data_IF_839830958358
#
_entry.id   IF_839830958358
#
_cell.length_a   1.000
_cell.length_b   1.000
_cell.length_c   1.000
_cell.angle_alpha   90.00
_cell.angle_beta   90.00
_cell.angle_gamma   90.00
#
_symmetry.space_group_name_H-M   'P 1'
#
loop_
_entity.id
_entity.type
_entity.pdbx_description
1 polymer ?
#
# COMPACT_ATOMS: atom_id res chain seq x y z
N UNK A 1 6.47 3.93 26.38
CA UNK A 1 5.88 2.32 25.51
C UNK A 1 7.42 2.37 24.78
N UNK A 2 8.34 0.95 24.96
CA UNK A 2 8.76 -0.12 24.68
C UNK A 2 8.68 0.38 22.98
N UNK A 3 9.34 0.67 22.09
CA UNK A 3 9.25 0.33 20.61
C UNK A 3 9.99 -0.99 20.49
N UNK A 4 8.79 -1.50 19.56
CA UNK A 4 8.46 -2.91 18.85
C UNK A 4 9.26 -2.86 17.52
N UNK A 5 10.43 -2.96 17.66
CA UNK A 5 10.91 -2.98 16.50
C UNK A 5 10.77 -4.54 15.23
N UNK A 6 10.24 -5.47 15.88
CA UNK A 6 9.71 -6.06 14.75
C UNK A 6 8.65 -5.37 13.89
N UNK A 7 7.83 -4.49 14.62
CA UNK A 7 6.06 -3.71 13.76
C UNK A 7 7.26 -2.67 13.02
N UNK A 8 8.09 -2.51 13.28
CA UNK A 8 8.92 -1.12 12.50
C UNK A 8 9.52 -2.46 11.15
N UNK A 9 10.62 -3.38 11.50
CA UNK A 9 10.59 -4.00 10.13
C UNK A 9 9.52 -4.68 9.12
N UNK A 10 8.23 -4.94 9.89
CA UNK A 10 7.20 -5.25 9.10
C UNK A 10 6.72 -4.23 8.33
N UNK A 11 6.49 -2.87 9.12
CA UNK A 11 6.43 -1.82 7.94
C UNK A 11 7.65 -1.13 7.22
N UNK A 12 9.01 -1.77 7.48
CA UNK A 12 9.63 -1.54 6.59
C UNK A 12 9.63 -2.27 5.25
N UNK A 13 9.17 -3.71 5.37
CA UNK A 13 9.05 -4.82 4.37
C UNK A 13 8.00 -4.16 3.67
N UNK A 14 6.44 -3.83 4.14
CA UNK A 14 5.82 -3.26 3.49
C UNK A 14 5.61 -1.92 2.61
N UNK A 15 6.94 -0.88 3.33
CA UNK A 15 6.99 0.09 2.35
C UNK A 15 8.05 -0.85 0.77
N UNK A 16 9.04 -0.91 1.29
CA UNK A 16 9.47 -1.85 0.04
C UNK A 16 9.08 -2.27 -0.56
N UNK A 17 8.22 -3.16 -0.33
CA UNK A 17 7.56 -4.29 -1.16
C UNK A 17 6.55 -3.47 -2.27
N UNK A 18 5.50 -2.29 -1.27
CA UNK A 18 5.07 -1.35 -2.52
C UNK A 18 5.74 -1.25 -3.54
N UNK A 19 6.89 -0.68 -3.52
CA UNK A 19 7.84 -0.26 -4.57
C UNK A 19 7.75 -1.42 -5.69
N UNK A 20 7.82 -2.86 -5.60
CA UNK A 20 7.57 -3.49 -6.49
C UNK A 20 6.54 -4.02 -7.33
N UNK A 21 5.38 -2.93 -7.16
CA UNK A 21 4.24 -2.95 -7.88
C UNK A 21 3.90 -1.48 -8.45
N UNK A 22 4.48 -0.25 -7.55
CA UNK A 22 5.07 1.06 -8.22
C UNK A 22 5.53 1.25 -9.16
N UNK A 23 6.45 0.94 -9.21
CA UNK A 23 7.75 0.61 -10.34
C UNK A 23 6.82 0.42 -11.48
N UNK A 24 5.75 -0.22 -11.81
CA UNK A 24 5.65 -0.38 -12.81
C UNK A 24 4.17 0.83 -13.33
N UNK A 25 3.91 1.24 -12.10
CA UNK A 25 3.04 2.35 -12.26
C UNK A 25 3.50 3.49 -12.75
N UNK A 26 4.77 3.60 -12.07
CA UNK A 26 5.79 4.65 -12.90
C UNK A 26 6.62 5.01 -13.79
N UNK A 27 6.86 3.95 -14.49
CA UNK A 27 7.58 3.33 -15.52
C UNK A 27 6.60 2.73 -16.61
N UNK A 28 5.30 2.41 -16.41
CA UNK A 28 4.45 2.05 -17.81
C UNK A 28 3.15 2.86 -17.72
N UNK A 29 2.64 2.89 -18.16
CA UNK A 29 1.24 3.54 -18.80
C UNK A 29 -0.12 2.68 -17.61
N UNK A 30 -0.99 3.48 -17.33
CA UNK A 30 -1.82 3.61 -16.18
C UNK A 30 -2.25 2.00 -16.40
N UNK A 31 -2.89 1.33 -17.82
CA UNK A 31 -3.73 0.65 -18.21
C UNK A 31 -2.34 -0.70 -17.76
N UNK A 32 -1.33 -0.80 -17.50
CA UNK A 32 -0.32 -1.87 -17.59
C UNK A 32 -0.18 -2.15 -16.12
N UNK A 33 -0.82 -1.61 -14.93
CA UNK A 33 -0.67 -2.11 -13.50
C UNK A 33 -1.37 -3.39 -13.20
N UNK A 34 -2.55 -3.49 -14.05
CA UNK A 34 -3.70 -4.41 -13.93
C UNK A 34 -3.31 -5.26 -15.20
N UNK A 35 -3.28 -4.82 -15.75
CA UNK A 35 -3.47 -5.65 -17.52
C UNK A 35 -1.80 -5.93 -18.09
N UNK A 36 -1.22 -7.12 -18.13
CA UNK A 36 0.35 -7.00 -18.44
C UNK A 36 -0.44 -7.10 -20.28
N UNK A 37 -1.20 -7.41 -20.77
CA UNK A 37 -1.67 -7.01 -22.24
C UNK A 37 -1.82 -5.89 -22.85
N UNK A 38 -1.44 -5.10 -22.17
CA UNK A 38 -2.26 -3.56 -22.16
C UNK A 38 -2.01 -3.07 -23.68
N UNK A 39 -0.90 -3.58 -24.43
CA UNK A 39 -0.60 -3.44 -25.59
C UNK A 39 -0.67 -4.42 -26.58
N UNK A 40 -1.32 -5.14 -26.22
CA UNK A 40 -1.56 -6.42 -27.67
C UNK A 40 -0.61 -7.56 -26.86
N UNK A 41 -0.11 -8.16 -27.57
CA UNK A 41 0.88 -9.42 -27.44
C UNK A 41 2.43 -8.70 -26.15
N UNK A 42 1.89 -10.56 -25.56
CA UNK A 42 2.73 -9.58 -23.97
C UNK A 42 3.85 -11.05 -24.29
N UNK A 43 4.88 -10.17 -23.65
CA UNK A 43 5.92 -11.33 -23.83
C UNK A 43 5.86 -12.45 -22.32
N UNK A 44 6.36 -13.10 -23.13
CA UNK A 44 6.33 -14.53 -21.58
C UNK A 44 6.93 -14.11 -20.47
N UNK A 45 7.88 -13.42 -20.52
CA UNK A 45 8.78 -12.75 -19.44
C UNK A 45 7.97 -11.34 -18.46
N UNK A 46 7.03 -10.86 -19.35
CA UNK A 46 6.50 -10.07 -18.50
C UNK A 46 5.01 -10.69 -18.58
N UNK A 47 4.73 -11.77 -18.52
CA UNK A 47 3.51 -12.73 -18.31
C UNK A 47 3.71 -13.45 -16.67
N UNK A 48 5.10 -13.45 -17.03
CA UNK A 48 5.38 -14.69 -15.63
C UNK A 48 5.81 -12.85 -14.37
N UNK A 49 6.40 -12.06 -14.64
CA UNK A 49 6.84 -11.15 -13.71
C UNK A 49 5.57 -10.69 -13.26
N UNK A 50 4.05 -10.84 -14.13
CA UNK A 50 3.13 -10.16 -13.77
C UNK A 50 2.31 -11.47 -12.66
N UNK A 51 2.35 -12.93 -13.12
CA UNK A 51 2.00 -13.91 -12.47
C UNK A 51 2.43 -13.74 -11.03
N UNK A 52 4.00 -13.78 -11.36
CA UNK A 52 4.52 -14.00 -9.86
C UNK A 52 4.75 -12.60 -9.00
N UNK A 53 4.06 -11.33 -9.64
CA UNK A 53 3.79 -10.43 -8.03
C UNK A 53 2.39 -9.86 -7.95
N UNK A 54 1.93 -10.56 -8.83
CA UNK A 54 0.20 -10.90 -8.34
C UNK A 54 -0.07 -11.82 -7.24
N UNK A 55 0.88 -12.98 -7.27
CA UNK A 55 0.42 -13.91 -6.50
C UNK A 55 1.05 -14.11 -5.04
N UNK A 56 2.56 -12.59 -5.24
CA UNK A 56 2.63 -12.72 -3.84
C UNK A 56 3.31 -10.96 -3.29
N UNK A 57 2.76 -10.13 -4.63
CA UNK A 57 2.83 -8.98 -4.07
C UNK A 57 1.84 -8.41 -4.36
N UNK A 58 0.87 -8.40 -4.99
CA UNK A 58 0.03 -7.40 -5.75
C UNK A 58 -1.55 -7.61 -4.60
N UNK A 59 -1.94 -6.23 -4.03
CA UNK A 59 -2.38 -5.94 -3.24
C UNK A 59 -1.68 -6.33 -1.58
N UNK A 60 -1.24 -7.30 -1.18
CA UNK A 60 -0.77 -7.52 -0.42
C UNK A 60 -0.01 -6.76 0.65
N UNK A 61 1.10 -6.05 0.08
CA UNK A 61 2.18 -4.94 0.63
C UNK A 61 0.97 -3.88 0.88
N UNK A 62 0.49 -3.43 0.23
CA UNK A 62 -0.78 -2.11 0.61
C UNK A 62 -1.80 -2.82 1.81
N UNK A 63 -2.17 -3.88 1.58
CA UNK A 63 -3.69 -4.41 3.09
C UNK A 63 -2.30 -4.54 4.21
N UNK A 64 -0.90 -4.87 3.84
CA UNK A 64 -0.25 -5.05 5.16
C UNK A 64 0.14 -3.65 5.87
N UNK A 65 0.34 -2.75 4.86
CA UNK A 65 0.57 -1.29 5.27
C UNK A 65 -0.80 -0.73 5.58
N UNK A 66 -2.23 -1.27 5.16
CA UNK A 66 -3.56 -0.64 5.65
C UNK A 66 -3.58 -1.71 7.52
N UNK A 67 -3.27 -2.68 7.80
CA UNK A 67 -3.37 -3.24 8.44
C UNK A 67 -2.63 -2.70 9.85
N UNK A 68 -1.38 -2.27 9.91
CA UNK A 68 -0.58 -1.76 10.42
C UNK A 68 -0.73 0.25 10.60
N UNK A 69 -1.48 0.18 9.70
CA UNK A 69 -1.81 1.97 9.59
C UNK A 69 -3.28 1.82 10.86
N UNK A 70 -3.59 1.20 11.12
CA UNK A 70 -5.32 0.37 11.80
C UNK A 70 -4.68 0.38 12.78
N UNK A 71 -3.71 -0.71 13.27
CA UNK A 71 -2.58 -1.02 14.46
C UNK A 71 -2.62 0.56 15.31
N UNK A 72 -1.75 1.12 14.50
CA UNK A 72 -1.31 2.59 14.58
C UNK A 72 -2.38 3.47 15.30
N UNK A 73 -3.30 3.85 14.70
CA UNK A 73 -4.66 4.45 15.35
C UNK A 73 -5.00 3.69 16.98
N UNK A 74 -5.15 2.30 17.04
CA UNK A 74 -5.51 1.60 18.19
C UNK A 74 -4.06 2.32 19.32
N UNK A 75 -3.11 2.48 18.81
CA UNK A 75 -2.35 2.91 19.81
C UNK A 75 -2.42 4.28 19.84
N UNK A 76 -2.60 5.00 19.33
CA UNK A 76 -2.77 6.52 18.97
C UNK A 76 -3.92 7.02 20.41
N UNK A 77 -5.10 6.00 20.24
CA UNK A 77 -6.29 6.52 21.11
C UNK A 77 -5.93 7.67 22.37
N UNK A 78 -5.27 6.78 23.18
CA UNK A 78 -4.93 7.38 24.70
C UNK A 78 -4.45 8.72 24.19
N UNK A 79 -4.18 9.26 22.88
CA UNK A 79 -3.57 11.07 22.64
C UNK A 79 -4.29 11.81 22.52
N UNK A 80 -6.00 11.14 22.42
CA UNK A 80 -6.98 11.99 22.99
C UNK A 80 -7.42 12.65 20.85
N UNK A 81 -8.80 13.37 21.33
CA UNK A 81 -9.50 13.32 19.99
C UNK A 81 -9.02 14.26 19.04
N UNK A 82 -8.72 15.34 19.66
CA UNK A 82 -8.00 16.63 18.55
C UNK A 82 -6.60 16.02 18.26
N UNK A 83 -5.77 15.03 19.05
CA UNK A 83 -4.45 14.94 18.55
C UNK A 83 -4.58 14.04 17.35
N UNK A 84 -5.54 13.24 17.09
CA UNK A 84 -5.68 12.47 16.23
C UNK A 84 -6.39 12.42 15.02
N UNK A 85 -7.39 13.63 15.22
CA UNK A 85 -8.15 14.08 13.73
C UNK A 85 -7.21 14.90 13.59
N UNK A 86 -6.41 16.35 14.08
CA UNK A 86 -5.32 16.59 13.28
C UNK A 86 -4.33 16.16 12.13
N UNK A 87 -3.57 14.85 13.37
CA UNK A 87 -2.72 14.03 12.57
C UNK A 87 -3.17 13.65 11.55
N UNK A 88 -4.40 13.12 11.17
CA UNK A 88 -5.21 12.31 10.19
C UNK A 88 -5.49 13.82 8.83
N UNK A 89 -5.92 14.47 9.47
CA UNK A 89 -6.52 15.77 8.40
C UNK A 89 -4.87 16.68 7.74
N UNK A 90 -3.91 16.61 8.02
CA UNK A 90 -2.43 16.82 7.72
C UNK A 90 -2.02 15.59 6.85
N UNK A 91 -2.30 14.45 7.16
CA UNK A 91 -2.18 13.18 6.55
C UNK A 91 -3.16 13.26 4.88
N UNK A 92 -4.43 13.64 5.15
CA UNK A 92 -5.03 14.04 4.05
C UNK A 92 -4.67 15.10 2.92
N UNK A 93 -4.07 16.51 3.93
CA UNK A 93 -3.23 17.58 2.72
C UNK A 93 -1.99 17.16 2.38
N UNK A 94 -1.68 15.97 2.92
CA UNK A 94 -0.23 15.86 2.47
C UNK A 94 -0.31 15.29 1.15
N UNK A 95 -1.31 13.76 1.56
CA UNK A 95 -1.41 13.14 0.38
C UNK A 95 -2.51 13.82 -0.86
N UNK A 96 -3.43 15.01 -0.29
CA UNK A 96 -3.49 15.90 -1.92
C UNK A 96 -2.71 16.69 -2.43
N UNK A 97 -1.53 17.07 -1.53
CA UNK A 97 -0.62 17.83 -2.59
C UNK A 97 0.41 16.85 -3.09
N UNK A 98 0.54 15.70 -2.63
CA UNK A 98 1.36 14.58 -3.28
C UNK A 98 1.12 14.13 -4.10
N UNK A 99 -0.16 13.67 -4.09
CA UNK A 99 -1.21 13.47 -5.56
C UNK A 99 -1.00 14.46 -6.49
N UNK A 100 -1.42 15.69 -6.05
CA UNK A 100 -1.95 17.04 -7.10
C UNK A 100 -0.20 17.21 -7.61
N UNK A 101 0.92 17.23 -7.31
CA UNK A 101 2.03 18.12 -7.35
C UNK A 101 3.02 16.75 -8.09
N UNK A 102 3.21 15.70 -7.58
CA UNK A 102 4.12 14.21 -7.50
C UNK A 102 3.85 13.26 -8.63
N UNK A 103 2.76 12.69 -7.64
CA UNK A 103 2.24 11.89 -8.55
C UNK A 103 0.90 10.95 -8.41
N UNK A 104 0.25 10.76 -9.07
CA UNK A 104 -1.42 10.40 -9.35
C UNK A 104 -1.97 8.98 -8.65
N UNK A 105 -0.60 8.17 -8.29
CA UNK A 105 -0.67 6.82 -7.39
C UNK A 105 -0.41 7.16 -5.79
N UNK A 106 -0.90 8.30 -5.64
CA UNK A 106 -0.76 8.90 -3.88
C UNK A 106 -1.48 7.90 -3.48
N UNK A 107 -1.35 6.88 -2.21
CA UNK A 107 -1.98 6.28 -1.23
C UNK A 107 -2.25 7.01 0.26
N UNK A 108 -1.64 8.18 0.63
CA UNK A 108 -1.89 9.03 1.52
C UNK A 108 -2.98 9.53 2.14
N UNK A 109 -3.78 10.11 0.96
CA UNK A 109 -5.25 10.94 0.74
C UNK A 109 -5.99 9.58 0.80
N UNK A 110 -5.98 8.95 0.64
CA UNK A 110 -6.97 7.76 0.52
C UNK A 110 -6.76 6.58 1.85
N UNK A 111 -5.56 6.58 2.86
CA UNK A 111 -5.15 6.48 4.54
C UNK A 111 -5.84 7.41 4.58
N UNK A 112 -5.76 8.56 4.95
CA UNK A 112 -6.19 10.29 5.51
C UNK A 112 -7.61 10.30 5.81
N UNK A 113 -8.21 9.67 4.65
CA UNK A 113 -9.51 10.18 4.48
C UNK A 113 -10.49 8.96 5.54
N UNK A 114 -9.58 7.52 5.31
CA UNK A 114 -10.47 6.13 6.08
C UNK A 114 -10.15 5.86 7.07
N UNK A 115 -8.95 6.89 7.44
CA UNK A 115 -8.28 6.79 9.05
C UNK A 115 -9.25 7.52 9.75
N UNK A 116 -9.88 8.52 9.41
CA UNK A 116 -10.92 9.57 10.00
C UNK A 116 -12.02 9.58 10.23
N UNK A 117 -12.48 8.07 9.44
CA UNK A 117 -13.99 6.92 9.62
C UNK A 117 -13.17 6.25 10.96
N UNK A 118 -12.29 5.24 10.72
CA UNK A 118 -12.09 4.28 11.03
C UNK A 118 -11.28 5.10 12.84
N UNK A 119 -10.95 5.76 12.99
CA UNK A 119 -10.19 5.88 14.49
C UNK A 119 -11.79 6.25 15.06
N UNK A 120 -12.78 6.70 14.61
CA UNK A 120 -13.68 6.55 15.69
C UNK A 120 -14.49 5.18 15.35
N UNK A 121 -14.67 4.44 14.97
CA UNK A 121 -15.22 2.91 14.78
C UNK A 121 -14.01 2.25 15.67
N UNK A 122 -12.75 2.01 15.74
CA UNK A 122 -11.66 1.44 16.86
C UNK A 122 -11.90 1.91 17.92
N UNK A 123 -12.06 3.41 18.28
CA UNK A 123 -12.55 3.74 19.92
C UNK A 123 -14.24 3.55 20.13
N UNK A 124 -14.99 3.20 19.82
CA UNK A 124 -16.39 2.87 19.79
C UNK A 124 -16.30 1.69 20.01
N UNK A 125 -15.66 0.67 19.60
CA UNK A 125 -15.28 -0.85 19.33
C UNK A 125 -15.52 -1.65 20.71
N UNK A 126 -17.03 -1.96 21.01
CA UNK A 126 -16.65 -2.61 22.73
C UNK A 126 -16.16 -4.06 23.14
N UNK A 127 -15.53 -4.39 21.65
CA UNK A 127 -14.64 -5.60 21.98
C UNK A 127 -13.79 -6.18 20.89
N UNK A 128 -12.69 -6.90 21.14
CA UNK A 128 -11.87 -7.02 19.94
C UNK A 128 -12.72 -7.68 18.76
N UNK A 129 -13.68 -8.53 19.32
CA UNK A 129 -14.57 -9.68 18.29
C UNK A 129 -15.28 -8.38 17.69
N UNK A 130 -15.71 -7.49 18.32
CA UNK A 130 -16.42 -6.62 17.54
C UNK A 130 -15.86 -5.88 16.56
N UNK A 131 -14.30 -4.95 16.53
CA UNK A 131 -13.66 -4.98 15.31
C UNK A 131 -13.00 -5.53 14.25
N UNK A 132 -12.97 -7.01 15.04
CA UNK A 132 -12.44 -8.06 14.36
C UNK A 132 -14.03 -8.37 12.68
N UNK A 133 -14.77 -8.34 13.24
CA UNK A 133 -16.20 -9.14 12.49
C UNK A 133 -16.58 -7.54 11.65
N UNK A 134 -16.68 -6.31 11.88
CA UNK A 134 -16.57 -5.04 11.18
C UNK A 134 -15.58 -5.20 10.18
N UNK A 135 -14.37 -5.12 10.88
CA UNK A 135 -13.60 -5.01 9.69
C UNK A 135 -13.60 -6.08 8.61
N UNK A 136 -14.06 -7.87 8.93
CA UNK A 136 -14.51 -8.66 7.83
C UNK A 136 -15.62 -8.42 7.04
N UNK A 137 -16.37 -7.85 7.31
CA UNK A 137 -17.77 -7.18 7.29
C UNK A 137 -17.71 -6.39 5.85
N UNK A 138 -16.70 -5.64 6.26
CA UNK A 138 -16.49 -4.23 5.77
C UNK A 138 -15.52 -4.67 4.21
N UNK A 139 -14.31 -5.63 4.50
CA UNK A 139 -13.59 -5.89 3.81
C UNK A 139 -13.99 -6.83 2.33
N UNK A 140 -15.48 -7.87 3.06
CA UNK A 140 -15.95 -8.53 2.25
C UNK A 140 -17.00 -7.44 1.44
N UNK A 141 -17.67 -6.30 1.99
CA UNK A 141 -18.49 -5.74 1.51
C UNK A 141 -17.60 -4.98 -0.35
N UNK A 142 -16.43 -4.64 0.25
CA UNK A 142 -15.74 -4.22 -0.94
C UNK A 142 -15.33 -5.24 -2.24
N UNK A 143 -15.44 -6.27 -1.55
CA UNK A 143 -15.43 -7.69 -2.65
C UNK A 143 -16.48 -7.90 -3.43
N UNK A 144 -17.63 -7.87 -2.99
CA UNK A 144 -18.91 -7.60 -2.67
C UNK A 144 -19.19 -6.49 -3.99
N UNK A 145 -19.06 -5.26 -3.98
CA UNK A 145 -18.81 -4.64 -5.05
C UNK A 145 -18.17 -4.35 -6.13
N UNK A 146 -17.06 -5.30 -6.15
CA UNK A 146 -16.23 -5.53 -6.76
C UNK A 146 -16.92 -6.47 -8.09
N UNK A 147 -17.61 -7.70 -7.44
CA UNK A 147 -18.61 -8.45 -8.27
C UNK A 147 -19.30 -7.80 -9.22
N UNK A 148 -20.17 -7.11 -8.19
CA UNK A 148 -21.41 -6.42 -8.90
C UNK A 148 -21.20 -5.70 -10.03
N UNK A 149 -19.51 -4.73 -9.95
CA UNK A 149 -19.62 -4.05 -11.08
C UNK A 149 -18.88 -5.03 -12.21
N UNK A 150 -18.43 -6.10 -11.51
CA UNK A 150 -18.30 -7.16 -13.08
C UNK A 150 -19.22 -7.64 -13.40
N UNK A 151 -20.10 -7.90 -12.70
CA UNK A 151 -21.52 -8.18 -13.39
C UNK A 151 -22.40 -7.52 -14.48
N UNK A 152 -22.21 -6.30 -13.97
CA UNK A 152 -22.69 -5.24 -14.42
C UNK A 152 -22.09 -4.31 -15.59
N UNK A 153 -21.00 -4.83 -15.47
CA UNK A 153 -19.79 -4.38 -17.06
C UNK A 153 -19.86 -4.80 -18.21
N UNK A 154 -20.13 -4.34 -19.51
CA UNK A 154 -20.16 -5.17 -20.83
C UNK A 154 -18.93 -5.49 -21.02
N UNK A 155 -18.66 -7.02 -21.86
CA UNK A 155 -18.14 -7.41 -22.27
C UNK A 155 -16.93 -6.70 -23.51
N UNK A 156 -17.80 -5.42 -23.83
CA UNK A 156 -16.72 -4.48 -24.40
C UNK A 156 -15.16 -4.16 -24.06
N UNK A 157 -14.30 -4.44 -24.66
CA UNK A 157 -13.31 -3.66 -23.84
C UNK A 157 -12.73 -1.86 -23.95
N UNK A 158 -12.94 -1.88 -22.55
CA UNK A 158 -12.48 -0.35 -21.90
C UNK A 158 -11.34 0.72 -22.74
N UNK A 159 -11.43 1.32 -23.04
CA UNK A 159 -10.53 2.52 -23.47
C UNK A 159 -9.36 2.44 -22.51
N UNK A 160 -9.34 2.35 -21.08
CA UNK A 160 -8.92 2.44 -19.96
C UNK A 160 -7.82 0.91 -19.77
N UNK A 161 -8.76 -0.09 -19.87
CA UNK A 161 -7.71 -0.95 -19.98
C UNK A 161 -6.91 -1.32 -21.38
N UNK A 162 -7.43 -1.05 -22.67
CA UNK A 162 -6.61 -1.55 -23.60
C UNK A 162 -6.60 -0.24 -24.44
N UNK A 163 -5.60 0.92 -23.99
CA UNK A 163 -5.67 1.90 -24.63
C UNK A 163 -5.17 2.10 -26.22
N UNK A 164 -5.78 3.16 -27.10
CA UNK A 164 -4.97 3.11 -28.56
C UNK A 164 -3.89 4.30 -28.32
N UNK A 165 -3.07 4.12 -29.48
CA UNK A 165 -1.78 4.61 -29.64
C UNK A 165 -2.10 5.97 -29.42
N UNK A 166 -2.78 6.73 -29.25
CA UNK A 166 -3.17 8.16 -29.08
C UNK A 166 -3.26 8.44 -27.40
N UNK A 167 -4.14 7.56 -26.73
CA UNK A 167 -3.93 7.80 -25.38
C UNK A 167 -2.55 7.74 -24.72
N UNK A 168 -1.74 7.02 -25.64
CA UNK A 168 -0.72 6.31 -24.78
C UNK A 168 0.21 7.45 -25.08
N UNK A 169 0.47 8.30 -26.32
CA UNK A 169 0.94 9.10 -26.85
C UNK A 169 0.59 10.32 -25.58
N UNK A 170 -0.59 10.79 -25.38
CA UNK A 170 -0.80 11.93 -24.75
C UNK A 170 -0.74 11.84 -23.48
N UNK A 171 -1.08 10.06 -22.65
CA UNK A 171 -0.06 9.77 -21.10
C UNK A 171 0.95 10.23 -21.33
N UNK A 172 2.04 9.49 -22.07
CA UNK A 172 3.50 9.60 -21.94
C UNK A 172 3.93 11.39 -22.40
N UNK A 173 2.84 12.13 -23.10
CA UNK A 173 2.96 13.69 -23.35
C UNK A 173 2.92 14.19 -21.90
N UNK A 174 2.20 14.25 -21.13
CA UNK A 174 1.98 14.80 -19.94
C UNK A 174 2.01 14.37 -18.87
N UNK A 175 2.83 13.04 -18.60
CA UNK A 175 3.68 12.66 -17.73
C UNK A 175 5.27 13.49 -17.98
N UNK A 176 6.10 13.55 -18.96
CA UNK A 176 7.17 13.80 -19.39
C UNK A 176 7.00 15.55 -19.17
N UNK A 177 6.46 15.81 -19.81
CA UNK A 177 6.46 17.25 -20.06
C UNK A 177 6.01 18.44 -18.52
N UNK A 178 5.06 17.19 -18.07
CA UNK A 178 4.67 18.03 -16.62
C UNK A 178 3.50 19.22 -16.74
N UNK A 179 4.61 20.31 -15.77
CA UNK A 179 3.35 21.68 -16.17
C UNK A 179 1.91 21.71 -15.79
N UNK A 180 1.12 22.35 -15.90
CA UNK A 180 -1.01 22.25 -15.89
C UNK A 180 -1.46 21.19 -16.51
N UNK A 181 -0.91 20.36 -17.70
CA UNK A 181 -1.32 19.49 -18.24
C UNK A 181 -1.25 18.36 -17.33
N UNK A 182 -0.64 18.07 -16.58
CA UNK A 182 0.02 17.11 -15.62
C UNK A 182 -0.69 17.50 -14.65
N UNK A 183 -1.03 18.75 -14.27
CA UNK A 183 -1.69 18.96 -13.00
C UNK A 183 -3.20 18.66 -13.32
N UNK A 184 -3.87 18.54 -14.52
CA UNK A 184 -5.08 18.67 -14.80
C UNK A 184 -5.63 17.53 -14.60
N UNK A 185 -4.49 16.48 -15.75
CA UNK A 185 -4.91 15.12 -15.90
C UNK A 185 -4.48 14.39 -14.11
N UNK A 186 -3.91 14.94 -13.63
CA UNK A 186 -3.78 14.44 -11.82
C UNK A 186 -4.85 14.74 -11.04
N UNK A 187 -5.40 15.88 -11.28
CA UNK A 187 -7.05 16.00 -10.85
C UNK A 187 -8.11 15.30 -11.22
N UNK A 188 -7.93 14.93 -12.51
CA UNK A 188 -9.14 13.72 -12.78
C UNK A 188 -8.78 12.71 -12.70
N UNK A 189 -7.15 12.07 -12.48
CA UNK A 189 -7.31 10.98 -11.56
C UNK A 189 -7.21 10.95 -10.42
N UNK A 190 -7.16 11.49 -9.64
CA UNK A 190 -7.38 11.81 -7.93
C UNK A 190 -9.25 11.57 -7.74
N UNK A 191 -9.86 12.41 -8.83
CA UNK A 191 -11.38 12.68 -8.74
C UNK A 191 -12.18 11.01 -8.94
N UNK A 192 -11.25 10.59 -10.40
CA UNK A 192 -11.80 9.37 -10.05
C UNK A 192 -11.34 7.98 -9.60
N UNK A 193 -9.94 7.93 -8.32
CA UNK A 193 -9.82 7.88 -7.18
C UNK A 193 -10.69 7.72 -6.23
N UNK A 194 -11.26 8.86 -5.91
CA UNK A 194 -11.94 9.11 -5.04
C UNK A 194 -13.13 8.80 -4.79
N UNK A 195 -13.77 8.50 -6.63
CA UNK A 195 -15.32 8.39 -6.44
C UNK A 195 -14.64 6.36 -6.33
N UNK A 196 -14.00 6.13 -6.87
CA UNK A 196 -13.24 4.74 -6.64
C UNK A 196 -13.32 4.04 -5.01
N UNK A 197 -12.46 4.86 -4.46
CA UNK A 197 -12.34 4.74 -3.05
C UNK A 197 -13.83 4.44 -2.07
N UNK A 198 -14.74 5.42 -2.29
CA UNK A 198 -16.32 5.65 -2.19
C UNK A 198 -16.94 4.69 -2.09
N UNK A 199 -17.16 3.95 -3.42
CA UNK A 199 -17.49 3.01 -4.10
C UNK A 199 -16.80 1.46 -3.79
N UNK A 200 -15.68 1.41 -3.28
CA UNK A 200 -15.41 0.17 -3.62
C UNK A 200 -14.25 -0.24 -2.96
N UNK A 201 -12.62 0.30 -2.78
CA UNK A 201 -11.67 -0.09 -2.40
C UNK A 201 -11.70 0.02 -0.71
N UNK A 202 -12.35 1.65 -0.75
CA UNK A 202 -12.36 2.11 0.41
C UNK A 202 -12.91 1.20 1.76
N UNK A 203 -13.43 0.40 1.64
CA UNK A 203 -14.57 -0.55 2.41
C UNK A 203 -13.49 -1.03 2.90
N UNK A 204 -12.56 -2.42 1.42
CA UNK A 204 -11.56 -2.94 1.71
C UNK A 204 -10.46 -2.39 2.93
N UNK A 205 -9.53 -1.10 2.55
CA UNK A 205 -8.97 -0.53 3.38
C UNK A 205 -9.44 -0.31 5.11
N UNK A 206 -10.93 0.42 5.25
CA UNK A 206 -11.23 0.87 6.05
C UNK A 206 -11.54 -1.22 6.97
N UNK A 207 -11.98 -1.96 6.36
CA UNK A 207 -11.66 -3.34 6.98
C UNK A 207 -10.25 -4.12 7.56
N UNK A 208 -9.43 -3.64 6.86
CA UNK A 208 -7.88 -4.15 7.07
C UNK A 208 -7.53 -2.86 8.19
N UNK A 209 -7.68 -1.75 7.91
CA UNK A 209 -7.63 -1.04 9.25
C UNK A 209 -8.14 -1.49 10.52
N UNK A 210 -9.85 -1.39 10.58
CA UNK A 210 -10.15 -2.17 11.71
C UNK A 210 -9.59 -3.69 12.13
N UNK A 211 -9.03 -4.20 11.42
CA UNK A 211 -8.68 -5.87 11.84
C UNK A 211 -7.22 -5.93 11.60
N UNK A 212 -6.79 -4.65 11.96
CA UNK A 212 -4.83 -4.08 12.30
C UNK A 212 -5.59 -3.65 13.82
N UNK A 213 -6.37 -3.00 14.14
CA UNK A 213 -6.80 -2.60 15.04
C UNK A 213 -7.15 -3.92 16.42
N UNK A 214 -8.13 -4.72 15.88
CA UNK A 214 -8.35 -5.93 16.12
C UNK A 214 -6.85 -6.99 17.05
N UNK A 215 -6.06 -6.85 15.83
CA UNK A 215 -5.17 -7.70 16.42
C UNK A 215 -4.16 -7.01 17.10
N UNK A 216 -3.95 -5.56 17.44
CA UNK A 216 -3.20 -5.21 17.93
C UNK A 216 -3.74 -4.77 19.55
N UNK A 217 -5.16 -4.84 19.62
CA UNK A 217 -5.80 -4.94 21.02
C UNK A 217 -5.64 -6.10 21.62
N UNK A 218 -5.65 -7.34 20.78
CA UNK A 218 -5.57 -8.93 20.94
C UNK A 218 -4.40 -9.03 21.50
N UNK A 219 -3.43 -8.07 21.85
CA UNK A 219 -1.99 -8.47 21.71
C UNK A 219 -0.99 -9.16 20.56
N UNK A 220 -1.87 -9.57 19.70
CA UNK A 220 -1.20 -10.48 18.70
C UNK A 220 -0.27 -9.33 17.50
N UNK A 221 -0.21 -8.43 16.84
CA UNK A 221 0.60 -7.35 16.73
C UNK A 221 1.71 -6.86 17.83
N UNK A 222 1.36 -7.37 19.04
CA UNK A 222 2.83 -7.25 19.97
C UNK A 222 3.46 -7.90 19.98
N UNK A 223 3.21 -9.01 19.80
CA UNK A 223 3.99 -10.35 19.45
C UNK A 223 3.93 -11.05 21.04
N UNK A 224 2.37 -11.18 21.67
CA UNK A 224 2.64 -11.55 22.99
C UNK A 224 1.83 -13.48 22.64
N UNK A 225 2.13 -14.00 21.47
CA UNK A 225 2.00 -15.35 21.19
C UNK A 225 3.17 -16.22 21.39
N UNK A 226 2.75 -17.30 21.23
CA UNK A 226 4.51 -18.30 21.38
C UNK A 226 4.74 -17.93 19.87
N UNK A 227 5.87 -18.39 19.61
CA UNK A 227 6.62 -18.21 18.07
C UNK A 227 6.37 -19.13 17.28
N UNK A 228 6.07 -21.09 17.61
CA UNK A 228 5.04 -21.72 16.99
C UNK A 228 3.86 -21.56 16.51
N UNK A 229 2.93 -20.51 17.29
CA UNK A 229 1.51 -20.05 16.87
C UNK A 229 1.57 -19.31 15.96
N UNK A 230 2.90 -18.10 15.89
CA UNK A 230 2.92 -17.31 15.11
C UNK A 230 3.35 -18.49 13.79
N UNK A 231 4.08 -18.90 13.70
CA UNK A 231 4.90 -19.61 12.13
C UNK A 231 3.60 -20.50 11.63
N UNK A 232 2.86 -21.58 12.75
CA UNK A 232 1.99 -22.33 12.16
C UNK A 232 0.98 -21.41 11.18
N UNK A 233 0.41 -20.64 12.57
CA UNK A 233 -0.68 -19.27 11.69
C UNK A 233 -0.26 -18.86 10.26
N UNK A 234 1.26 -18.45 10.26
CA UNK A 234 1.55 -17.73 9.13
C UNK A 234 1.83 -18.80 7.77
N UNK A 235 2.13 -19.38 7.78
CA UNK A 235 2.06 -21.22 6.84
C UNK A 235 1.21 -21.34 6.33
N UNK A 236 0.20 -21.37 7.28
CA UNK A 236 -1.15 -22.12 6.51
C UNK A 236 -1.78 -20.70 5.82
N UNK A 237 -1.55 -19.51 6.68
CA UNK A 237 -2.78 -18.53 5.71
C UNK A 237 -2.01 -18.04 4.72
N UNK A 238 -0.49 -18.04 4.37
CA UNK A 238 0.13 -17.89 3.26
C UNK A 238 -0.46 -19.05 2.00
N UNK A 239 -0.37 -20.24 2.56
CA UNK A 239 -0.83 -20.88 1.60
C UNK A 239 -2.29 -21.20 1.30
N UNK A 240 -3.21 -20.71 2.24
CA UNK A 240 -4.77 -20.73 1.85
C UNK A 240 -4.93 -19.35 0.71
N UNK A 241 -3.92 -18.43 1.14
CA UNK A 241 -4.26 -17.54 0.28
C UNK A 241 -3.76 -16.90 -1.11
N UNK A 242 -2.69 -18.21 -1.69
CA UNK A 242 -2.15 -18.67 -2.19
C UNK A 242 -3.21 -19.55 -3.47
N UNK A 243 -3.43 -20.45 -2.50
CA UNK A 243 -4.32 -21.78 -3.32
C UNK A 243 -5.78 -20.51 -3.63
N UNK A 244 -6.31 -19.41 -3.38
CA UNK A 244 -7.14 -18.67 -3.40
C UNK A 244 -7.13 -18.26 -5.04
N UNK A 245 -6.07 -17.52 -5.14
CA UNK A 245 -5.12 -16.39 -5.80
C UNK A 245 -4.87 -16.95 -7.14
N UNK A 246 -4.10 -18.29 -6.86
CA UNK A 246 -3.57 -19.05 -8.15
C UNK A 246 -4.23 -19.48 -9.15
N UNK A 247 -5.52 -19.99 -8.94
CA UNK A 247 -6.49 -20.28 -10.29
C UNK A 247 -6.62 -19.06 -10.73
N UNK A 248 -7.38 -18.36 -9.69
CA UNK A 248 -7.66 -16.88 -10.79
C UNK A 248 -6.66 -16.51 -11.55
N UNK A 249 -5.21 -16.06 -10.94
CA UNK A 249 -4.04 -16.18 -12.45
C UNK A 249 -4.12 -16.86 -13.68
N UNK A 250 -4.06 -18.39 -13.07
CA UNK A 250 -4.11 -19.08 -14.34
C UNK A 250 -5.54 -19.14 -15.54
N UNK A 251 -6.57 -18.68 -14.87
CA UNK A 251 -7.94 -18.15 -15.58
C UNK A 251 -7.88 -17.06 -16.20
N UNK A 252 -6.88 -15.81 -15.68
CA UNK A 252 -6.63 -14.49 -16.25
C UNK A 252 -5.49 -15.02 -17.54
N UNK A 253 -4.93 -15.79 -17.19
CA UNK A 253 -3.80 -16.14 -18.56
C UNK A 253 -4.63 -16.93 -19.67
N UNK A 254 -5.29 -17.74 -19.34
CA UNK A 254 -5.95 -18.55 -20.41
C UNK A 254 -7.12 -17.45 -20.83
N UNK A 255 -7.84 -16.68 -20.17
CA UNK A 255 -8.69 -15.53 -20.78
C UNK A 255 -8.33 -14.21 -21.77
N UNK A 256 -6.60 -14.41 -22.24
CA UNK A 256 -5.96 -12.97 -22.19
C UNK A 256 -6.50 -11.60 -21.52
N UNK A 257 -5.96 -11.94 -20.32
CA UNK A 257 -6.79 -10.65 -19.77
C UNK A 257 -7.76 -9.75 -20.29
N UNK A 258 -9.14 -10.85 -20.58
CA UNK A 258 -10.68 -10.06 -21.04
C UNK A 258 -10.80 -9.03 -19.89
N UNK A 259 -11.49 -7.59 -20.28
CA UNK A 259 -11.34 -6.61 -19.41
C UNK A 259 -12.28 -7.25 -18.51
N UNK A 260 -13.90 -7.32 -18.66
CA UNK A 260 -14.62 -7.83 -17.65
C UNK A 260 -14.27 -8.78 -16.78
N UNK A 261 -13.89 -9.93 -17.16
CA UNK A 261 -13.23 -10.84 -16.24
C UNK A 261 -12.02 -10.34 -15.46
N UNK A 262 -11.30 -9.40 -15.97
CA UNK A 262 -9.58 -9.66 -15.41
C UNK A 262 -9.62 -8.19 -14.92
N UNK A 263 -10.59 -7.21 -14.98
CA UNK A 263 -10.59 -5.93 -14.18
C UNK A 263 -11.23 -6.03 -13.31
N UNK A 264 -12.47 -7.32 -13.29
CA UNK A 264 -13.11 -7.26 -12.13
C UNK A 264 -13.22 -8.72 -11.69
N UNK A 265 -13.74 -9.31 -12.23
CA UNK A 265 -14.46 -10.87 -11.35
C UNK A 265 -13.36 -12.13 -11.02
N UNK A 266 -12.51 -11.83 -11.68
CA UNK A 266 -10.74 -12.47 -11.35
C UNK A 266 -10.23 -11.76 -10.54
N UNK A 267 -10.49 -10.54 -10.15
CA UNK A 267 -9.64 -9.53 -8.93
C UNK A 267 -10.01 -10.15 -7.83
N UNK A 268 -11.58 -10.88 -7.48
CA UNK A 268 -12.51 -11.11 -6.20
C UNK A 268 -11.48 -12.45 -5.47
N UNK A 269 -11.13 -12.85 -6.01
CA UNK A 269 -10.27 -14.27 -5.39
C UNK A 269 -8.75 -13.58 -4.85
N UNK A 270 -7.87 -12.67 -5.63
CA UNK A 270 -6.62 -12.47 -5.30
C UNK A 270 -7.06 -11.25 -4.13
N UNK A 271 -8.54 -10.69 -4.23
CA UNK A 271 -8.81 -9.58 -3.34
C UNK A 271 -9.18 -10.46 -1.73
N UNK A 272 -9.42 -11.86 -1.50
CA UNK A 272 -10.03 -12.48 -0.74
C UNK A 272 -8.93 -13.14 -0.01
N UNK A 273 -7.63 -13.63 -0.96
CA UNK A 273 -6.50 -14.21 -0.47
C UNK A 273 -5.51 -13.33 0.22
N UNK A 274 -5.71 -11.95 -0.13
CA UNK A 274 -4.85 -10.93 0.11
C UNK A 274 -4.79 -10.82 1.61
N UNK A 275 -5.68 -10.26 2.35
CA UNK A 275 -5.75 -10.29 3.90
C UNK A 275 -5.38 -11.57 4.50
N UNK A 276 -5.16 -12.90 3.96
CA UNK A 276 -4.28 -14.24 4.32
C UNK A 276 -3.31 -14.31 4.14
N UNK A 277 -2.83 -13.92 3.33
CA UNK A 277 -1.83 -14.17 3.24
C UNK A 277 -0.68 -12.62 4.00
N UNK A 278 -1.36 -11.34 3.41
CA UNK A 278 -0.59 -9.98 4.60
C UNK A 278 -0.67 -10.32 6.08
N UNK A 279 -1.51 -11.35 6.39
CA UNK A 279 -1.50 -11.65 8.17
C UNK A 279 -0.28 -12.97 8.54
N UNK A 280 -0.64 -13.42 7.20
CA UNK A 280 0.47 -14.75 7.00
C UNK A 280 1.62 -14.63 7.02
N UNK A 281 2.28 -13.15 6.37
CA UNK A 281 3.61 -12.41 6.25
C UNK A 281 3.62 -11.86 7.74
N UNK A 282 2.92 -11.11 7.90
CA UNK A 282 3.41 -10.59 9.24
C UNK A 282 3.63 -11.85 10.34
N UNK A 283 2.74 -12.89 10.60
CA UNK A 283 2.39 -13.93 11.39
C UNK A 283 4.09 -14.75 11.36
N UNK A 284 4.97 -14.96 10.17
CA UNK A 284 6.24 -15.50 9.37
C UNK A 284 7.20 -14.03 9.85
N UNK A 285 6.97 -13.03 9.90
CA UNK A 285 8.27 -12.45 10.30
C UNK A 285 8.16 -12.22 12.12
N UNK A 286 6.99 -12.68 12.42
CA UNK A 286 6.93 -13.01 14.14
C UNK A 286 7.93 -13.74 14.86
N UNK A 287 6.94 -14.89 13.83
CA UNK A 287 7.46 -16.55 14.42
C UNK A 287 8.87 -16.74 14.45
N UNK A 288 9.41 -16.17 13.29
CA UNK A 288 10.78 -15.79 12.79
C UNK A 288 11.91 -14.88 13.68
N UNK A 289 11.42 -13.88 14.10
CA UNK A 289 11.76 -12.69 14.76
C UNK A 289 13.30 -12.93 15.43
N UNK A 290 13.26 -14.45 16.15
CA UNK A 290 14.66 -14.29 16.74
C UNK A 290 15.58 -14.44 16.09
N UNK A 291 15.35 -15.40 14.86
CA UNK A 291 16.02 -15.48 14.11
C UNK A 291 16.59 -14.13 13.03
N UNK A 292 15.82 -13.86 12.41
CA UNK A 292 15.99 -12.84 11.62
C UNK A 292 16.13 -11.36 12.04
N UNK A 293 16.01 -10.68 13.75
CA UNK A 293 16.91 -9.50 14.45
C UNK A 293 18.61 -10.05 14.19
N UNK A 294 19.28 -11.07 14.12
CA UNK A 294 20.06 -11.63 14.08
C UNK A 294 21.13 -10.95 12.89
N UNK A 295 20.67 -10.57 11.72
CA UNK A 295 20.85 -10.03 10.51
C UNK A 295 20.53 -8.40 10.60
N UNK A 296 22.42 -7.95 10.17
CA UNK A 296 22.01 -6.12 9.67
C UNK A 296 21.29 -5.66 8.55
N UNK A 297 21.10 -6.64 7.86
CA UNK A 297 19.69 -5.97 6.88
C UNK A 297 18.32 -5.82 7.43
N UNK A 298 17.90 -6.60 8.02
CA UNK A 298 17.28 -6.64 8.87
C UNK A 298 16.78 -5.41 9.62
N UNK A 299 17.96 -5.42 10.38
CA UNK A 299 17.76 -4.10 11.31
C UNK A 299 17.68 -2.92 10.55
N UNK A 300 18.45 -2.60 9.45
CA UNK A 300 18.21 -1.55 7.92
C UNK A 300 17.20 -1.50 8.02
N UNK A 301 15.99 -2.55 7.46
CA UNK A 301 14.76 -2.75 7.05
C UNK A 301 13.76 -2.28 7.86
N UNK A 302 14.19 -2.18 9.23
CA UNK A 302 13.44 -1.54 10.31
C UNK A 302 13.79 -0.29 10.40
N UNK A 303 14.79 0.33 10.36
CA UNK A 303 15.20 1.95 9.51
C UNK A 303 14.46 1.96 8.55
N UNK A 304 14.23 1.46 7.70
CA UNK A 304 13.08 1.95 6.50
C UNK A 304 11.90 2.32 7.17
N UNK A 305 10.83 0.82 8.04
CA UNK A 305 9.60 1.61 8.69
C UNK A 305 10.15 2.53 9.77
N UNK A 306 10.22 2.38 10.40
CA UNK A 306 10.76 3.42 11.18
C UNK A 306 10.51 4.90 10.50
N UNK A 307 10.73 5.58 9.05
CA UNK A 307 10.74 6.67 8.58
C UNK A 307 10.34 5.95 7.28
N UNK A 308 8.70 5.21 7.54
CA UNK A 308 7.91 4.92 6.16
C UNK A 308 7.65 6.04 5.10
N UNK A 309 6.61 7.12 6.39
CA UNK A 309 6.26 8.52 5.17
C UNK A 309 7.06 9.11 4.45
N UNK A 310 8.77 9.28 5.03
CA UNK A 310 9.63 10.18 4.30
C UNK A 310 10.31 8.85 2.93
N UNK A 311 10.20 7.59 3.57
CA UNK A 311 11.14 6.64 2.64
C UNK A 311 9.92 6.20 1.44
N UNK A 312 8.54 6.41 1.51
CA UNK A 312 7.70 6.59 0.62
C UNK A 312 7.45 7.45 -0.41
N UNK A 313 7.78 8.75 0.37
CA UNK A 313 8.13 9.98 -0.03
C UNK A 313 9.42 10.07 -1.58
N UNK A 314 10.58 9.50 -0.75
CA UNK A 314 11.71 9.29 -1.41
C UNK A 314 11.40 8.59 -2.79
N UNK A 315 10.81 7.50 -2.26
CA UNK A 315 10.48 6.68 -3.56
C UNK A 315 10.04 7.33 -4.73
N UNK A 316 8.72 7.95 -4.32
CA UNK A 316 8.18 8.83 -5.39
C UNK A 316 9.28 10.01 -5.98
N UNK A 317 9.67 10.81 -5.30
CA UNK A 317 10.57 11.65 -5.81
C UNK A 317 11.58 10.98 -6.37
N UNK A 318 12.24 9.90 -6.42
CA UNK A 318 13.52 9.07 -6.85
C UNK A 318 12.61 8.70 -8.21
N UNK A 319 11.54 8.04 -8.13
CA UNK A 319 11.30 7.52 -9.40
C UNK A 319 10.51 8.32 -10.66
N UNK A 320 10.08 9.47 -9.78
CA UNK A 320 9.40 10.78 -10.83
C UNK A 320 10.23 11.18 -11.58
N UNK A 321 11.55 11.60 -11.26
CA UNK A 321 13.02 12.17 -11.61
C UNK A 321 13.25 11.33 -12.41
N UNK A 322 13.23 9.80 -12.49
CA UNK A 322 13.79 8.69 -13.47
C UNK A 322 12.96 8.94 -14.57
N UNK A 323 11.84 8.90 -14.32
CA UNK A 323 10.58 8.15 -15.36
C UNK A 323 10.59 9.33 -16.03
N UNK A 324 9.90 10.36 -15.04
CA UNK A 324 9.01 11.46 -16.06
C UNK A 324 10.35 12.47 -16.17
N UNK A 325 11.17 13.30 -15.59
CA UNK A 325 12.05 13.97 -15.67
C UNK A 325 13.06 13.48 -16.51
N UNK A 326 13.51 12.51 -16.48
CA UNK A 326 14.57 11.89 -17.38
C UNK A 326 13.98 11.29 -18.27
N UNK A 327 12.81 11.35 -18.78
CA UNK A 327 12.14 10.89 -20.09
C UNK A 327 12.72 9.18 -20.26
N UNK A 328 12.67 8.76 -19.03
CA UNK A 328 12.47 7.00 -19.23
C UNK A 328 11.51 6.72 -19.33
N UNK A 329 9.83 7.11 -18.85
CA UNK A 329 8.70 6.45 -19.40
C UNK A 329 8.50 5.98 -20.59
N UNK A 330 8.04 4.76 -20.51
CA UNK A 330 7.86 3.49 -21.45
C UNK A 330 9.19 2.87 -22.23
N UNK A 331 9.90 3.55 -21.93
CA UNK A 331 11.09 2.79 -22.23
C UNK A 331 11.66 0.82 -22.02
N UNK A 332 11.27 0.58 -20.59
CA UNK A 332 11.11 -0.47 -20.49
C UNK A 332 10.46 -1.30 -20.14
N UNK A 333 10.03 -2.72 -20.15
CA UNK A 333 9.16 -4.15 -20.11
C UNK A 333 9.29 -4.05 -18.40
N UNK A 334 8.25 -5.43 -18.17
CA UNK A 334 7.73 -5.09 -16.64
C UNK A 334 8.72 -5.68 -15.89
N UNK A 335 9.90 -6.37 -16.72
CA UNK A 335 11.02 -7.49 -16.09
C UNK A 335 12.10 -6.10 -15.70
N UNK A 336 12.39 -5.71 -16.73
CA UNK A 336 13.25 -4.49 -16.58
C UNK A 336 13.20 -3.73 -15.67
N UNK A 337 12.03 -3.23 -15.91
CA UNK A 337 11.49 -2.09 -14.04
C UNK A 337 12.04 -2.80 -13.18
N UNK A 338 11.79 -4.08 -12.62
CA UNK A 338 11.98 -4.61 -11.49
C UNK A 338 14.06 -4.15 -11.09
N UNK A 339 14.56 -4.17 -12.06
CA UNK A 339 15.94 -3.47 -11.71
C UNK A 339 16.27 -2.32 -11.56
N UNK A 340 15.08 -1.38 -11.39
CA UNK A 340 14.93 -0.03 -10.73
C UNK A 340 14.64 -0.29 -9.15
N UNK A 341 14.14 -1.36 -8.96
CA UNK A 341 14.04 -1.24 -7.25
C UNK A 341 15.07 -1.49 -6.57
N UNK A 342 15.86 -2.31 -7.25
CA UNK A 342 17.21 -2.57 -6.57
C UNK A 342 18.07 -1.32 -5.74
N UNK A 343 18.45 -0.53 -6.90
CA UNK A 343 18.80 0.93 -6.52
C UNK A 343 17.98 1.67 -5.42
N UNK A 344 16.69 1.38 -5.69
CA UNK A 344 15.81 2.48 -5.16
C UNK A 344 15.57 1.88 -3.57
N UNK A 345 15.59 0.61 -3.48
CA UNK A 345 15.81 0.51 -2.16
C UNK A 345 17.14 0.48 -1.35
N UNK A 346 18.22 0.08 -2.45
CA UNK A 346 19.45 0.44 -1.48
C UNK A 346 19.95 2.03 -1.04
N UNK A 347 18.99 2.85 -1.52
CA UNK A 347 18.82 4.57 -1.42
C UNK A 347 18.16 4.40 -0.14
N UNK A 348 16.81 4.04 -0.21
CA UNK A 348 15.96 3.88 1.88
C UNK A 348 16.41 3.69 2.60
N UNK A 349 17.49 2.33 2.44
CA UNK A 349 18.24 1.33 3.37
C UNK A 349 18.93 2.58 3.64
N UNK A 350 20.09 2.91 2.89
CA UNK A 350 21.32 3.48 3.35
C UNK A 350 20.82 5.10 4.02
N UNK A 351 19.95 5.72 3.29
CA UNK A 351 19.51 6.92 3.52
C UNK A 351 18.84 6.89 5.01
N UNK A 352 18.00 5.63 5.79
CA UNK A 352 17.58 5.19 6.93
C UNK A 352 18.14 5.39 7.93
N UNK A 353 19.40 4.29 7.61
CA UNK A 353 20.19 4.15 8.12
C UNK A 353 21.20 5.09 8.65
N UNK A 354 21.66 5.80 7.98
CA UNK A 354 22.68 6.72 7.94
C UNK A 354 21.58 7.61 9.29
N UNK A 355 20.78 8.47 8.29
CA UNK A 355 19.35 9.52 8.95
C UNK A 355 19.27 9.32 10.14
N UNK A 356 19.09 8.00 10.73
CA UNK A 356 18.64 7.52 12.24
C UNK A 356 19.81 7.41 13.32
N UNK A 357 21.21 7.63 13.06
CA UNK A 357 22.52 7.21 13.38
C UNK A 357 22.26 8.93 14.68
N UNK A 358 22.14 9.83 13.49
CA UNK A 358 21.87 11.46 13.93
C UNK A 358 20.28 11.90 14.44
N UNK A 359 19.38 11.08 14.07
CA UNK A 359 18.13 11.60 14.54
C UNK A 359 16.84 10.56 14.96
N UNK A 360 16.28 10.79 16.22
CA UNK A 360 15.14 9.98 16.40
C UNK A 360 13.90 9.47 15.44
N UNK A 361 14.06 10.09 14.54
CA UNK A 361 12.98 9.72 13.45
C UNK A 361 13.06 10.44 11.88
N UNK A 362 12.29 10.08 10.48
CA UNK A 362 12.57 10.81 9.77
C UNK A 362 11.87 11.84 9.69
N UNK A 363 12.64 12.91 8.72
CA UNK A 363 12.49 14.29 8.16
C UNK A 363 11.33 14.94 8.19
N UNK A 364 10.12 13.87 7.75
CA UNK A 364 8.86 14.13 7.26
C UNK A 364 7.97 13.74 8.62
N UNK A 365 8.23 12.38 8.93
CA UNK A 365 7.57 12.25 10.12
C UNK A 365 7.91 13.16 11.15
N UNK A 366 8.82 14.06 11.27
CA UNK A 366 9.42 15.02 12.46
C UNK A 366 8.17 16.05 12.01
N UNK A 367 8.61 16.46 10.92
CA UNK A 367 7.80 17.56 10.69
C UNK A 367 6.37 17.50 10.61
N UNK A 368 5.21 16.33 10.36
CA UNK A 368 4.35 15.84 10.68
C UNK A 368 3.68 15.89 11.92
N UNK A 369 4.89 15.42 12.91
CA UNK A 369 4.54 15.70 14.46
C UNK A 369 4.43 16.96 14.95
N UNK A 370 5.51 17.64 14.30
CA UNK A 370 5.75 19.27 14.68
C UNK A 370 3.90 19.85 14.48
N UNK A 371 3.34 19.87 13.06
CA UNK A 371 2.45 20.65 13.02
C UNK A 371 1.03 20.20 13.12
N UNK A 372 1.12 18.36 13.54
CA UNK A 372 0.08 17.93 14.19
C UNK A 372 0.06 18.72 16.07
N UNK A 373 1.23 18.53 16.17
CA UNK A 373 1.13 19.38 18.24
C UNK A 373 0.84 20.64 17.78
N UNK A 374 0.53 21.44 17.40
CA UNK A 374 0.63 22.85 17.04
C UNK A 374 -1.24 22.67 16.29
N UNK A 375 -1.31 22.00 15.67
CA UNK A 375 -2.80 22.08 15.28
C UNK A 375 -4.25 21.46 16.40
N UNK A 376 -3.29 20.65 17.15
CA UNK A 376 -4.15 20.32 18.32
C UNK A 376 -4.00 20.90 19.79
N UNK A 377 -3.18 21.83 19.29
CA UNK A 377 -3.09 22.75 20.86
C UNK A 377 -2.55 22.46 21.97
N UNK A 378 -1.64 21.16 21.46
CA UNK A 378 -0.88 20.58 22.63
C UNK A 378 0.76 21.32 22.52
N UNK A 379 0.81 21.38 23.59
CA UNK A 379 2.48 22.06 24.24
C UNK A 379 3.03 20.49 24.25
N UNK A 380 4.13 20.82 23.39
CA UNK A 380 5.33 19.34 23.57
C UNK A 380 5.92 19.21 25.53
N UNK A 381 5.84 18.18 25.91
CA UNK A 381 6.53 18.45 27.45
C UNK A 381 8.10 18.57 26.73
N UNK A 382 8.28 19.64 27.32
CA UNK A 382 9.45 19.78 27.42
C UNK A 382 10.17 18.99 27.78
N UNK A 383 10.58 18.14 26.81
CA UNK A 383 12.65 17.28 26.83
C UNK A 383 13.63 17.86 27.68
N UNK A 384 13.85 18.19 28.78
CA UNK A 384 15.24 18.52 29.44
C UNK A 384 15.92 18.01 28.15
N UNK A 385 16.90 18.75 28.03
CA UNK A 385 18.28 18.59 27.07
C UNK A 385 19.13 17.06 27.60
#
# INVERSE_FOLDING_TARGET
MERNVTLDFIRGVAILGILLLNISAFGLPKAAYLNPAWYGDITLSDAWTWALLDLFAQVKFLTLFALLFGAGLQMLLPRGKRWIQSRLTLLVLLGFLHGLLFWDGDILLAYGLIGLICWRLIRDAPSVKSLFNTGVVLYLAGVGVLLLLGMISGSETSRAWTPDASALLYEKYWKVNGGMEAISNRVDMMSNSLLALGAQYGWQLAGMMLLGAALMRSGWLKGQYSLQHYRRTGVLLVIIGMAINLPAIIAQWHLDWAYRWCAFLLQAPRELGAPLQTIGYAALMFGFWPQLSRFKWVIAIACVGRMALTNYLLQTLICTTLFYQAGLFMKFDRLELLFFVIPVWAINLLFSVIWLRFYRQGPVEWLWRQLTLRAAGTSLPRTSR
#
